data_IF_916244184629
#
_entry.id   IF_916244184629
#
_cell.length_a   1.000
_cell.length_b   1.000
_cell.length_c   1.000
_cell.angle_alpha   90.00
_cell.angle_beta   90.00
_cell.angle_gamma   90.00
#
_symmetry.space_group_name_H-M   'P 1'
#
loop_
_entity.id
_entity.type
_entity.pdbx_description
1 polymer ?
#
# COMPACT_ATOMS: atom_id res chain seq x y z
N UNK A 1 -12.11 13.02 -21.21
CA UNK A 1 -11.19 12.43 -20.30
C UNK A 1 -10.61 13.53 -19.42
N UNK A 2 -10.97 13.70 -18.41
CA UNK A 2 -9.74 14.25 -17.31
C UNK A 2 -8.47 13.71 -17.12
N UNK A 3 -7.69 14.07 -17.74
CA UNK A 3 -6.36 13.49 -17.31
C UNK A 3 -5.71 14.23 -15.57
N UNK A 4 -5.94 12.74 -14.90
CA UNK A 4 -5.50 13.45 -13.08
C UNK A 4 -3.87 13.47 -13.65
N UNK A 5 -2.90 14.26 -13.18
CA UNK A 5 -1.49 14.07 -13.18
C UNK A 5 -1.08 14.07 -12.01
N UNK A 6 -1.53 12.84 -11.41
CA UNK A 6 -0.97 11.90 -10.15
C UNK A 6 0.39 11.76 -10.10
N UNK A 7 1.03 12.53 -8.69
CA UNK A 7 2.60 12.69 -8.94
C UNK A 7 3.19 11.04 -8.09
N UNK A 8 2.19 11.06 -7.26
CA UNK A 8 2.35 9.58 -6.09
C UNK A 8 2.76 8.23 -6.91
N UNK A 9 2.26 8.36 -7.81
CA UNK A 9 2.54 6.94 -8.76
C UNK A 9 3.12 6.84 -9.89
N UNK A 10 4.28 6.30 -10.20
CA UNK A 10 5.31 6.09 -11.30
C UNK A 10 5.33 4.84 -11.88
N UNK A 11 5.26 4.55 -13.50
CA UNK A 11 5.20 3.85 -13.73
C UNK A 11 3.78 1.96 -13.52
N UNK A 12 3.37 2.71 -12.53
CA UNK A 12 1.70 1.87 -12.36
C UNK A 12 1.26 1.55 -13.24
N UNK A 13 0.74 2.18 -14.42
CA UNK A 13 -0.06 2.51 -15.40
C UNK A 13 -0.48 1.10 -16.16
N UNK A 14 0.68 0.24 -16.20
CA UNK A 14 0.49 -0.89 -16.97
C UNK A 14 1.04 -2.45 -15.85
N UNK A 15 0.37 -2.07 -14.64
CA UNK A 15 0.27 -3.15 -13.65
C UNK A 15 0.02 -4.15 -14.13
N UNK A 16 0.47 -5.78 -14.21
CA UNK A 16 -0.18 -6.94 -14.37
C UNK A 16 -0.92 -7.16 -13.46
N UNK A 17 -1.80 -7.55 -13.45
CA UNK A 17 -2.24 -8.55 -12.01
C UNK A 17 -1.74 -9.39 -11.46
N UNK A 18 -2.07 -9.22 -10.19
CA UNK A 18 -1.12 -9.87 -9.14
C UNK A 18 -1.68 -10.90 -7.79
N UNK A 19 -3.21 -10.79 -9.17
CA UNK A 19 -4.06 -12.12 -8.61
C UNK A 19 -3.01 -13.41 -9.08
N UNK A 20 -2.90 -14.03 -7.20
CA UNK A 20 -1.89 -15.64 -7.35
C UNK A 20 -0.48 -15.17 -7.23
N UNK A 21 0.10 -13.78 -7.30
CA UNK A 21 0.95 -13.43 -7.12
C UNK A 21 1.39 -13.46 -5.34
N UNK A 22 2.94 -13.99 -5.38
CA UNK A 22 3.23 -14.79 -4.01
C UNK A 22 3.84 -13.41 -3.24
N UNK A 23 3.94 -12.90 -2.67
CA UNK A 23 5.06 -11.76 -1.57
C UNK A 23 6.14 -12.70 -1.04
N UNK A 24 7.23 -12.04 -1.74
CA UNK A 24 8.51 -13.36 -1.40
C UNK A 24 9.08 -12.72 -0.82
N UNK A 25 9.30 -11.27 -0.59
CA UNK A 25 10.22 -9.88 -0.25
C UNK A 25 9.99 -8.82 0.36
N UNK A 26 10.16 -8.60 1.66
CA UNK A 26 10.43 -7.34 2.39
C UNK A 26 11.53 -6.55 2.65
N UNK A 27 11.82 -4.79 2.83
CA UNK A 27 12.74 -4.97 2.70
C UNK A 27 12.26 -3.47 3.21
N UNK A 28 12.55 -2.88 4.65
CA UNK A 28 12.20 -1.37 4.92
C UNK A 28 13.31 -1.02 5.73
N UNK A 29 13.55 0.04 5.12
CA UNK A 29 14.99 0.99 5.60
C UNK A 29 14.11 1.93 6.26
N UNK A 30 13.91 2.06 7.61
CA UNK A 30 13.02 3.55 8.25
C UNK A 30 13.69 4.82 8.18
N UNK A 31 15.22 4.80 8.43
CA UNK A 31 15.94 6.17 8.06
C UNK A 31 15.74 6.97 6.63
N UNK A 32 15.62 6.09 5.88
CA UNK A 32 15.19 6.89 4.18
C UNK A 32 13.68 6.55 4.21
N UNK A 33 13.15 6.27 5.04
CA UNK A 33 11.43 6.04 4.57
C UNK A 33 11.05 5.00 3.85
N UNK A 34 11.65 4.31 2.94
CA UNK A 34 11.78 3.26 2.15
C UNK A 34 10.92 2.21 2.41
N UNK A 35 10.23 1.61 2.17
CA UNK A 35 9.66 0.05 1.50
C UNK A 35 9.96 -0.65 0.29
N UNK A 36 10.49 -1.81 -0.10
CA UNK A 36 10.65 -2.23 -1.18
C UNK A 36 9.72 -3.93 -0.79
N UNK A 37 8.45 -4.23 -1.31
CA UNK A 37 8.44 -5.36 -1.69
C UNK A 37 8.52 -6.27 -3.42
N UNK A 38 8.55 -7.83 -2.98
CA UNK A 38 8.85 -8.23 -4.22
C UNK A 38 7.82 -9.72 -4.40
N UNK A 39 7.37 -9.17 -5.49
CA UNK A 39 6.29 -10.09 -5.68
C UNK A 39 6.57 -10.92 -6.85
N UNK A 40 6.59 -12.64 -6.70
CA UNK A 40 6.74 -13.42 -7.69
C UNK A 40 5.35 -13.74 -8.11
N UNK A 41 5.65 -13.94 -9.52
CA UNK A 41 3.66 -14.40 -10.36
C UNK A 41 4.34 -15.53 -10.74
N UNK A 42 3.06 -16.30 -10.90
CA UNK A 42 2.87 -17.94 -11.08
C UNK A 42 3.69 -18.69 -12.20
N UNK A 43 3.90 -17.57 -13.55
CA UNK A 43 4.54 -17.68 -14.60
C UNK A 43 5.10 -16.48 -15.36
N UNK A 44 5.89 -15.46 -14.14
CA UNK A 44 6.19 -14.29 -14.72
C UNK A 44 7.32 -14.08 -13.63
N UNK A 45 8.05 -12.95 -13.95
CA UNK A 45 9.28 -12.16 -13.54
C UNK A 45 8.64 -12.23 -12.14
N UNK A 46 9.42 -11.81 -11.03
CA UNK A 46 9.56 -10.87 -9.94
C UNK A 46 9.66 -9.67 -9.85
N UNK A 47 8.18 -8.97 -9.61
CA UNK A 47 7.75 -7.55 -9.69
C UNK A 47 7.87 -6.91 -8.72
N UNK A 48 8.85 -5.50 -8.64
CA UNK A 48 9.39 -5.08 -7.41
C UNK A 48 8.46 -3.48 -7.31
N UNK A 49 7.75 -3.55 -6.09
CA UNK A 49 7.06 -2.10 -5.96
C UNK A 49 8.24 -1.70 -4.53
N UNK A 50 8.17 -0.29 -5.24
CA UNK A 50 9.32 0.53 -4.20
C UNK A 50 8.41 1.87 -3.79
N UNK A 51 8.15 1.75 -2.39
CA UNK A 51 7.23 3.21 -1.68
C UNK A 51 8.53 3.93 -1.14
N UNK A 52 8.06 5.34 -1.45
CA UNK A 52 9.12 5.84 -0.71
C UNK A 52 8.55 7.28 0.23
N UNK A 53 8.74 7.63 1.07
CA UNK A 53 8.50 8.59 2.02
C UNK A 53 7.53 7.82 2.15
N UNK A 54 7.46 6.88 2.89
CA UNK A 54 6.58 5.95 4.14
C UNK A 54 6.03 6.81 4.98
N UNK A 55 4.75 6.75 5.44
CA UNK A 55 4.48 7.01 6.94
C UNK A 55 3.96 6.46 7.73
N UNK A 56 3.25 5.74 7.35
CA UNK A 56 3.16 4.14 8.06
C UNK A 56 3.07 2.91 7.56
N UNK A 57 2.98 2.01 7.91
CA UNK A 57 2.72 0.59 7.25
C UNK A 57 2.64 -0.60 8.44
N UNK A 58 1.63 -0.92 7.78
CA UNK A 58 1.31 -2.71 8.78
C UNK A 58 0.98 -3.53 8.02
N UNK A 59 1.87 -4.56 8.65
CA UNK A 59 1.76 -5.92 7.93
C UNK A 59 1.48 -7.14 9.14
N UNK A 60 0.20 -7.85 8.75
CA UNK A 60 0.39 -9.31 9.43
C UNK A 60 0.25 -10.60 8.68
N UNK A 61 0.35 -11.17 9.37
CA UNK A 61 0.50 -13.02 9.00
C UNK A 61 1.11 -13.07 7.28
N UNK A 62 2.89 -12.51 8.00
CA UNK A 62 3.70 -12.87 6.68
C UNK A 62 3.86 -14.47 7.17
N UNK A 63 4.07 -15.61 6.04
CA UNK A 63 3.82 -16.80 6.46
C UNK A 63 4.49 -17.57 5.27
N UNK A 64 4.42 -18.68 5.72
CA UNK A 64 5.02 -19.58 4.00
C UNK A 64 4.36 -19.85 2.92
N UNK A 65 3.30 -19.06 3.15
CA UNK A 65 2.50 -18.93 1.73
C UNK A 65 2.37 -17.78 1.87
N UNK A 66 2.26 -16.28 0.75
CA UNK A 66 1.25 -14.93 0.74
C UNK A 66 0.88 -14.56 -0.40
N UNK A 67 0.28 -15.20 -0.59
CA UNK A 67 -0.44 -15.21 -2.46
C UNK A 67 -1.72 -13.85 -2.44
N UNK A 68 -1.31 -13.20 -3.39
CA UNK A 68 -2.09 -11.69 -3.37
C UNK A 68 -3.61 -11.92 -3.90
N UNK A 69 -4.43 -12.06 -3.43
CA UNK A 69 -5.50 -11.95 -4.09
C UNK A 69 -6.33 -10.36 -4.92
N UNK A 70 -5.51 -9.49 -4.57
CA UNK A 70 -5.35 -8.22 -5.25
C UNK A 70 -4.56 -6.87 -4.74
N UNK A 71 -3.88 -5.99 -5.13
CA UNK A 71 -3.44 -4.46 -4.74
C UNK A 71 -4.75 -3.76 -4.95
N UNK A 72 -5.25 -3.15 -4.14
CA UNK A 72 -5.99 -1.76 -4.24
C UNK A 72 -4.54 -0.51 -4.05
N UNK A 73 -4.36 0.24 -5.03
CA UNK A 73 -3.42 1.68 -5.37
C UNK A 73 -3.96 2.70 -5.35
N UNK A 74 -3.77 4.04 -4.94
CA UNK A 74 -4.47 5.18 -5.22
C UNK A 74 -3.50 6.00 -6.10
N UNK A 75 -3.97 6.19 -7.33
CA UNK A 75 -5.40 6.59 -7.35
C UNK A 75 -6.22 5.68 -8.33
N UNK A 76 -5.48 4.66 -9.04
CA UNK A 76 -5.92 3.56 -9.60
C UNK A 76 -7.62 2.86 -9.06
N UNK A 77 -7.60 2.57 -7.53
CA UNK A 77 -8.58 2.37 -6.91
C UNK A 77 -8.72 3.90 -5.82
N UNK A 78 -10.24 4.14 -5.90
CA UNK A 78 -10.72 5.15 -5.04
C UNK A 78 -11.39 4.58 -3.88
N UNK A 79 -10.82 5.11 -3.05
CA UNK A 79 -10.95 5.12 -1.48
C UNK A 79 -12.01 5.81 -1.43
N UNK A 80 -13.11 4.81 -0.56
CA UNK A 80 -14.17 6.44 0.10
C UNK A 80 -13.15 6.84 1.29
N UNK A 81 -13.73 7.81 2.01
CA UNK A 81 -13.35 8.72 3.12
C UNK A 81 -13.79 6.83 4.17
N UNK A 82 -14.65 6.16 4.23
CA UNK A 82 -14.86 5.46 5.56
C UNK A 82 -13.44 4.54 5.66
N UNK A 83 -13.48 4.00 4.25
CA UNK A 83 -12.52 2.93 4.07
C UNK A 83 -11.30 3.17 4.10
N UNK A 84 -10.97 4.14 3.85
CA UNK A 84 -9.47 4.92 4.03
C UNK A 84 -9.16 4.94 5.44
N UNK A 85 -10.45 5.51 6.18
CA UNK A 85 -10.34 6.02 7.74
C UNK A 85 -10.20 4.68 8.52
N UNK A 86 -10.92 3.06 8.27
CA UNK A 86 -10.45 2.13 8.30
C UNK A 86 -9.08 1.70 8.36
N UNK A 87 -8.19 1.51 7.41
CA UNK A 87 -6.81 1.44 6.95
C UNK A 87 -6.02 1.94 7.90
N UNK A 88 -6.04 3.12 7.57
CA UNK A 88 -5.19 4.25 8.50
C UNK A 88 -5.67 3.84 9.85
N UNK A 89 -6.72 3.58 10.25
CA UNK A 89 -7.05 3.16 12.17
C UNK A 89 -6.25 1.76 12.05
N UNK A 90 -6.40 1.13 10.88
CA UNK A 90 -6.08 -0.16 11.18
C UNK A 90 -4.09 -0.47 11.37
N UNK A 91 -3.62 0.18 10.17
CA UNK A 91 -2.33 0.53 10.36
C UNK A 91 -1.87 0.81 11.42
N UNK A 92 -2.34 1.81 12.78
CA UNK A 92 -2.20 2.22 14.15
C UNK A 92 -2.47 1.67 15.33
N UNK A 93 -3.16 0.73 14.38
CA UNK A 93 -3.35 -0.20 15.57
C UNK A 93 -2.42 -1.17 16.01
N UNK A 94 -2.44 -2.13 17.38
CA UNK A 94 -1.78 -2.88 17.99
C UNK A 94 -2.66 -4.06 18.65
N UNK A 95 -2.27 -5.40 18.37
CA UNK A 95 -3.01 -6.73 18.85
C UNK A 95 -2.94 -6.43 20.30
N UNK A 96 -2.93 -5.68 21.08
CA UNK A 96 -2.77 -5.41 22.77
C UNK A 96 -3.13 -4.67 23.06
N UNK A 97 -3.49 -3.43 22.18
CA UNK A 97 -4.19 -1.82 22.46
C UNK A 97 -4.82 -1.28 21.58
N UNK A 98 -6.06 -0.78 21.73
CA UNK A 98 -6.81 0.17 20.60
C UNK A 98 -6.32 1.28 20.08
N UNK A 99 -6.08 1.15 18.99
CA UNK A 99 -5.58 2.32 18.09
C UNK A 99 -5.73 3.66 19.20
N UNK A 100 -4.51 3.92 18.92
CA UNK A 100 -5.02 5.63 19.90
C UNK A 100 -5.54 6.54 19.13
N UNK A 101 -6.87 7.02 19.32
CA UNK A 101 -7.48 8.01 18.90
C UNK A 101 -6.89 9.11 18.07
N UNK A 102 -7.11 8.52 16.96
CA UNK A 102 -6.42 9.37 15.82
C UNK A 102 -7.19 10.54 15.65
N UNK A 103 -6.46 11.85 15.56
CA UNK A 103 -7.24 13.15 15.39
C UNK A 103 -7.81 13.39 13.73
N UNK A 104 -8.36 13.24 13.66
CA UNK A 104 -9.63 12.97 12.35
C UNK A 104 -9.43 14.31 11.95
N UNK A 105 -8.72 15.45 12.02
CA UNK A 105 -8.07 16.54 11.32
C UNK A 105 -7.18 15.70 10.49
N UNK A 106 -6.27 14.81 11.12
CA UNK A 106 -5.03 14.17 10.67
C UNK A 106 -5.60 13.37 9.25
N UNK A 107 -6.48 12.70 9.86
CA UNK A 107 -6.97 11.46 9.11
C UNK A 107 -7.57 12.79 7.73
N UNK A 108 -8.74 13.83 8.18
CA UNK A 108 -9.14 14.11 6.46
C UNK A 108 -8.18 15.28 5.97
N UNK A 109 -6.88 15.57 6.31
CA UNK A 109 -6.05 16.20 5.71
C UNK A 109 -5.23 15.12 4.79
N UNK A 110 -5.02 13.56 5.63
CA UNK A 110 -4.05 12.61 4.63
C UNK A 110 -5.26 12.36 3.63
N UNK A 111 -6.33 12.29 3.70
CA UNK A 111 -7.25 11.45 2.73
C UNK A 111 -7.34 12.65 1.53
N UNK A 112 -6.99 14.06 1.91
CA UNK A 112 -7.20 15.27 0.84
C UNK A 112 -5.83 14.50 -0.10
N UNK A 113 -4.51 14.22 0.58
CA UNK A 113 -3.44 14.43 0.47
C UNK A 113 -3.18 12.64 -0.93
N UNK A 114 -4.35 12.20 -0.44
CA UNK A 114 -4.53 10.44 -1.50
C UNK A 114 -5.29 10.77 -2.31
N UNK A 115 -6.42 11.74 -2.09
CA UNK A 115 -7.43 12.07 -3.23
C UNK A 115 -7.10 12.80 -4.14
N UNK A 116 -5.64 14.36 -3.82
CA UNK A 116 -5.11 15.03 -4.58
C UNK A 116 -3.69 14.30 -5.81
N UNK A 117 -3.74 13.16 -5.03
CA UNK A 117 -2.30 12.36 -5.93
C UNK A 117 -1.02 12.84 -5.24
N UNK A 118 -1.24 14.06 -4.04
CA UNK A 118 0.34 13.65 -3.11
C UNK A 118 1.09 12.76 -1.95
N UNK A 119 -0.44 11.75 -1.85
CA UNK A 119 0.33 10.63 -1.23
C UNK A 119 -0.57 9.57 -1.98
N UNK A 120 -0.10 8.07 -1.87
CA UNK A 120 -0.22 6.96 -1.88
C UNK A 120 -0.97 6.04 -1.28
N UNK A 121 -2.06 5.48 -1.05
CA UNK A 121 -2.61 4.08 -0.05
C UNK A 121 -2.71 3.34 -0.84
N UNK A 122 -1.71 2.20 -0.68
CA UNK A 122 -1.58 0.67 -1.05
C UNK A 122 -1.66 -0.10 -0.31
N UNK A 123 -2.78 -1.28 0.00
CA UNK A 123 -3.21 -2.25 0.31
C UNK A 123 -3.45 -3.47 -0.71
N UNK A 124 -2.67 -4.45 0.24
CA UNK A 124 -2.43 -5.73 -0.64
C UNK A 124 -3.48 -6.45 0.37
N UNK A 125 -4.45 -7.02 -0.54
CA UNK A 125 -5.69 -7.98 0.39
C UNK A 125 -4.74 -9.31 -0.50
N UNK A 126 -4.90 -10.24 1.29
CA UNK A 126 -4.40 -11.49 0.87
C UNK A 126 -5.61 -12.60 0.38
N UNK A 127 -5.25 -13.58 -0.75
CA UNK A 127 -6.11 -14.83 -0.64
C UNK A 127 -5.35 -15.68 0.69
N UNK A 128 -4.03 -16.06 1.01
CA UNK A 128 -3.41 -16.40 2.25
C UNK A 128 -1.97 -16.05 2.38
N UNK A 129 -1.68 -15.46 3.86
CA UNK A 129 -0.87 -15.12 4.96
C UNK A 129 -0.98 -13.86 4.13
N UNK A 130 0.09 -12.57 3.74
CA UNK A 130 0.12 -11.19 4.48
C UNK A 130 -0.92 -10.80 3.96
N UNK A 131 -1.30 -10.18 5.10
CA UNK A 131 -2.49 -8.54 4.79
C UNK A 131 -1.50 -7.71 4.81
N UNK A 132 -1.41 -6.26 3.98
CA UNK A 132 -1.00 -5.05 4.69
C UNK A 132 -1.35 -3.90 4.05
N UNK A 133 -1.13 -2.55 4.57
CA UNK A 133 -1.49 -1.37 4.30
C UNK A 133 -0.28 -0.77 4.22
N UNK A 134 -0.22 0.61 3.25
CA UNK A 134 1.19 0.85 3.26
C UNK A 134 0.65 2.83 3.50
N UNK A 135 0.78 3.36 4.20
CA UNK A 135 0.37 5.10 3.38
C UNK A 135 2.28 5.79 3.21
N UNK A 136 2.51 6.57 1.93
CA UNK A 136 3.63 6.69 1.26
C UNK A 136 3.21 8.00 0.66
N UNK A 137 4.60 8.83 0.28
CA UNK A 137 5.04 9.81 -0.34
C UNK A 137 4.51 9.25 -1.50
N UNK A 138 5.15 8.10 -2.35
CA UNK A 138 4.91 7.42 -3.75
C UNK A 138 5.19 6.08 -3.94
N UNK A 139 4.42 5.35 -4.91
CA UNK A 139 4.54 3.89 -4.82
C UNK A 139 4.95 4.15 -6.50
N UNK A 140 6.00 3.21 -6.83
CA UNK A 140 6.77 3.08 -8.01
C UNK A 140 7.27 1.26 -8.32
N UNK A 141 6.90 1.04 -9.94
CA UNK A 141 7.28 -0.55 -10.25
C UNK A 141 9.11 -0.32 -10.63
N UNK A 142 9.63 -1.16 -10.46
CA UNK A 142 11.31 -1.18 -10.78
C UNK A 142 10.83 -1.84 -12.01
N UNK A 143 11.31 -1.22 -13.00
CA UNK A 143 11.42 -2.28 -14.58
C UNK A 143 13.00 -2.74 -14.19
#
# INVERSE_FOLDING_TARGET
MKTFSFTCVENLAALPSFHDAELVSIEHDPDVKSLILRFKRVSGPVETLMFSGVVAQRMIDFTDQNVASRLLISPMHRFSLDEFYAWVRWMYSRDDAKAPELDRTIIERLYRDVADGSKALFILEPSCGAEMAVLCESVSMLI
#
